data_IF_826362601717
#
_entry.id   IF_826362601717
#
_cell.length_a   1.000
_cell.length_b   1.000
_cell.length_c   1.000
_cell.angle_alpha   90.00
_cell.angle_beta   90.00
_cell.angle_gamma   90.00
#
_symmetry.space_group_name_H-M   'P 1'
#
loop_
_entity.id
_entity.type
_entity.pdbx_description
1 polymer ?
#
# COMPACT_ATOMS: atom_id res chain seq x y z
N UNK A 1 11.53 -0.11 -31.57
CA UNK A 1 10.12 -0.68 -30.50
C UNK A 1 10.49 0.07 -29.30
N UNK A 2 9.53 1.09 -28.71
CA UNK A 2 9.15 1.58 -27.82
C UNK A 2 9.07 0.36 -26.57
N UNK A 3 10.13 0.69 -25.80
CA UNK A 3 9.91 -0.73 -24.59
C UNK A 3 9.08 0.14 -23.66
N UNK A 4 7.84 -0.65 -22.92
CA UNK A 4 7.10 -0.02 -22.41
C UNK A 4 7.72 -0.07 -20.43
N UNK A 5 7.56 1.19 -20.07
CA UNK A 5 8.33 1.79 -19.16
C UNK A 5 7.49 1.02 -17.79
N UNK A 6 8.69 1.57 -17.32
CA UNK A 6 8.11 0.85 -14.92
C UNK A 6 8.02 2.36 -14.89
N UNK A 7 6.90 2.27 -14.17
CA UNK A 7 6.78 3.58 -13.30
C UNK A 7 6.12 3.05 -11.87
N UNK A 8 6.02 4.39 -10.72
CA UNK A 8 5.97 3.63 -9.18
C UNK A 8 5.14 5.13 -8.67
N UNK A 9 4.78 4.28 -7.67
CA UNK A 9 4.04 5.60 -6.81
C UNK A 9 3.98 4.80 -5.37
N UNK A 10 3.16 5.70 -4.40
CA UNK A 10 3.74 4.87 -3.02
C UNK A 10 2.49 5.60 -3.07
N UNK A 11 1.75 3.74 -1.58
CA UNK A 11 0.70 4.31 -1.02
C UNK A 11 1.25 4.57 0.70
N UNK A 12 0.52 5.02 1.23
CA UNK A 12 0.34 5.62 2.70
C UNK A 12 -0.94 5.38 3.69
N UNK A 13 -0.84 4.60 4.70
CA UNK A 13 -1.52 4.44 5.51
C UNK A 13 -1.44 3.89 6.63
N UNK A 14 -2.75 4.46 8.03
CA UNK A 14 -2.04 3.98 9.12
C UNK A 14 -2.60 2.58 9.72
N UNK A 15 -2.36 2.16 10.36
CA UNK A 15 -3.19 0.44 10.98
C UNK A 15 -3.35 1.17 12.45
N UNK A 16 -4.81 0.68 13.11
CA UNK A 16 -5.04 1.31 14.43
C UNK A 16 -5.09 0.08 15.00
N UNK A 17 -5.27 -1.21 14.27
CA UNK A 17 -5.19 -2.46 15.17
C UNK A 17 -3.85 -3.15 15.23
N UNK A 18 -2.98 -2.63 14.69
CA UNK A 18 -1.54 -3.30 14.87
C UNK A 18 -0.92 -2.10 15.82
N UNK A 19 -0.49 -2.80 16.98
CA UNK A 19 0.44 -1.88 17.99
C UNK A 19 1.88 -1.99 17.14
N UNK A 20 2.52 -1.10 17.37
CA UNK A 20 4.06 -1.25 16.43
C UNK A 20 5.03 -2.13 17.79
N UNK A 21 5.86 -3.07 17.14
CA UNK A 21 6.66 -3.74 17.76
C UNK A 21 7.88 -3.52 17.39
N UNK A 22 9.07 -3.34 17.45
CA UNK A 22 10.41 -2.81 17.21
C UNK A 22 10.73 -3.84 16.69
N UNK A 23 10.75 -5.35 16.78
CA UNK A 23 10.78 -5.96 15.40
C UNK A 23 10.53 -5.60 14.13
N UNK A 24 9.88 -5.20 14.17
CA UNK A 24 9.12 -4.12 12.67
C UNK A 24 9.73 -3.50 12.32
N UNK A 25 11.03 -3.05 12.84
CA UNK A 25 11.85 -2.32 12.48
C UNK A 25 13.42 -2.90 11.93
N UNK A 26 13.58 -4.25 12.43
CA UNK A 26 14.62 -5.21 12.85
C UNK A 26 14.47 -5.63 10.98
N UNK A 27 15.69 -5.30 10.68
CA UNK A 27 16.05 -6.26 9.12
C UNK A 27 15.97 -7.57 9.14
N UNK A 28 15.17 -8.45 8.07
CA UNK A 28 14.73 -9.81 8.19
C UNK A 28 14.38 -10.60 9.86
N UNK A 29 13.59 -9.45 10.66
CA UNK A 29 12.74 -10.06 11.80
C UNK A 29 11.80 -11.38 10.74
N UNK A 30 11.53 -12.18 11.55
CA UNK A 30 10.46 -13.55 11.18
C UNK A 30 8.91 -12.27 11.55
N UNK A 31 8.75 -10.91 12.22
CA UNK A 31 8.03 -9.92 12.67
C UNK A 31 7.91 -9.32 10.99
N UNK A 32 8.87 -8.91 10.73
CA UNK A 32 8.90 -7.90 9.74
C UNK A 32 8.78 -8.83 8.15
N UNK A 33 9.50 -9.57 7.88
CA UNK A 33 9.11 -10.56 6.65
C UNK A 33 8.14 -10.94 6.97
N UNK A 34 7.41 -11.35 8.01
CA UNK A 34 5.83 -11.79 7.57
C UNK A 34 4.70 -10.89 7.53
N UNK A 35 5.07 -9.66 8.20
CA UNK A 35 3.61 -8.87 8.08
C UNK A 35 3.98 -7.99 6.83
N UNK A 36 5.30 -7.95 6.17
CA UNK A 36 6.02 -7.31 4.42
C UNK A 36 4.87 -8.22 3.58
N UNK A 37 5.00 -9.98 4.02
CA UNK A 37 3.91 -10.39 3.11
C UNK A 37 2.95 -10.35 3.08
N UNK A 38 1.84 -10.46 4.21
CA UNK A 38 0.84 -10.01 4.52
C UNK A 38 0.40 -8.75 3.97
N UNK A 39 1.16 -7.46 4.35
CA UNK A 39 0.59 -6.78 3.37
C UNK A 39 0.46 -6.05 1.73
N UNK A 40 1.81 -6.73 1.73
CA UNK A 40 2.27 -7.48 -0.25
C UNK A 40 1.17 -7.60 -0.61
N UNK A 41 0.50 -8.75 -0.04
CA UNK A 41 -0.52 -9.45 -0.41
C UNK A 41 -2.71 -8.80 -0.81
N UNK A 42 -2.43 -8.52 0.34
CA UNK A 42 -3.61 -6.95 0.51
C UNK A 42 -3.66 -6.18 -0.59
N UNK A 43 -2.41 -5.63 -0.40
CA UNK A 43 -2.44 -4.43 -1.22
C UNK A 43 -2.50 -4.93 -3.02
N UNK A 44 -1.60 -6.05 -3.18
CA UNK A 44 -1.67 -6.42 -4.64
C UNK A 44 -3.26 -6.92 -4.76
N UNK A 45 -3.80 -7.41 -3.92
CA UNK A 45 -5.56 -7.65 -4.08
C UNK A 45 -6.11 -6.31 -4.45
N UNK A 46 -5.85 -5.59 -3.63
CA UNK A 46 -6.57 -4.15 -3.68
C UNK A 46 -6.74 -3.64 -4.87
N UNK A 47 -5.02 -3.41 -5.70
CA UNK A 47 -5.09 -2.85 -6.40
C UNK A 47 -4.69 -3.28 -7.73
N UNK A 48 -5.09 -4.90 -7.76
CA UNK A 48 -5.21 -5.63 -8.94
C UNK A 48 -6.69 -5.56 -9.02
N UNK A 49 -7.75 -5.20 -8.24
CA UNK A 49 -9.22 -4.74 -8.45
C UNK A 49 -9.72 -3.72 -8.41
N UNK A 50 -8.58 -2.43 -9.14
CA UNK A 50 -8.61 -0.92 -9.24
C UNK A 50 -8.83 -0.94 -10.70
N UNK A 51 -8.68 0.43 -11.26
CA UNK A 51 -8.64 0.78 -13.04
C UNK A 51 -7.31 0.32 -13.54
N UNK A 52 -6.26 0.76 -12.40
CA UNK A 52 -4.86 0.20 -12.24
C UNK A 52 -4.45 -1.01 -12.92
N UNK A 53 -5.43 -2.37 -12.30
CA UNK A 53 -5.45 -3.68 -12.38
C UNK A 53 -4.63 -4.24 -13.87
N UNK A 54 -4.90 -3.88 -14.90
CA UNK A 54 -4.31 -4.41 -16.66
C UNK A 54 -2.52 -4.03 -16.25
N UNK A 55 -2.60 -2.92 -15.56
CA UNK A 55 -0.96 -2.30 -15.91
C UNK A 55 0.39 -2.48 -14.30
N UNK A 56 -1.23 -2.95 -13.10
CA UNK A 56 -0.06 -3.35 -12.25
C UNK A 56 0.79 -4.60 -11.70
N UNK A 57 1.64 -4.22 -11.86
CA UNK A 57 2.48 -5.80 -11.26
C UNK A 57 2.60 -5.81 -9.60
N UNK A 58 2.41 -5.03 -8.87
CA UNK A 58 2.68 -5.49 -7.39
C UNK A 58 3.40 -4.08 -6.69
N UNK A 59 2.90 -3.97 -5.34
CA UNK A 59 3.85 -3.72 -4.36
C UNK A 59 4.78 -4.55 -3.79
N UNK A 60 5.96 -3.41 -3.54
CA UNK A 60 6.77 -3.97 -3.07
C UNK A 60 7.46 -3.35 -1.99
N UNK A 61 7.97 -3.17 -0.89
CA UNK A 61 9.02 -2.63 0.22
C UNK A 61 7.89 -2.06 1.16
N UNK A 62 7.42 -2.75 2.25
CA UNK A 62 6.68 -2.16 3.28
C UNK A 62 7.14 -1.51 4.49
N UNK A 63 7.67 -0.59 4.56
CA UNK A 63 8.40 0.23 6.02
C UNK A 63 7.10 0.39 6.73
N UNK A 64 7.10 0.26 8.40
CA UNK A 64 6.24 0.06 9.23
C UNK A 64 6.67 1.04 10.58
N UNK A 65 6.37 2.17 10.65
CA UNK A 65 6.52 3.34 11.45
C UNK A 65 5.83 3.47 12.94
N UNK A 66 6.43 3.91 14.15
CA UNK A 66 5.22 3.82 14.98
C UNK A 66 4.99 5.07 14.64
N UNK A 67 3.31 5.07 14.96
CA UNK A 67 2.53 6.70 15.12
C UNK A 67 2.74 6.95 16.69
N UNK A 68 2.16 7.86 17.03
CA UNK A 68 2.39 8.78 18.37
C UNK A 68 1.98 7.46 19.43
N UNK A 69 2.29 7.60 20.53
CA UNK A 69 2.31 6.48 21.70
C UNK A 69 2.42 5.17 21.65
N UNK A 70 2.71 4.60 20.75
CA UNK A 70 2.57 3.02 19.83
C UNK A 70 2.01 2.35 19.84
N UNK A 71 0.36 2.78 19.97
CA UNK A 71 -0.50 1.79 19.34
C UNK A 71 -0.53 1.75 18.26
N UNK A 72 -0.60 2.13 17.19
CA UNK A 72 -0.76 2.43 15.59
C UNK A 72 0.36 2.36 15.04
N UNK A 73 0.57 1.54 13.63
CA UNK A 73 1.44 1.37 12.93
C UNK A 73 1.49 2.33 11.52
N UNK A 74 1.88 3.23 11.16
CA UNK A 74 1.99 3.47 9.85
C UNK A 74 3.07 2.57 8.89
N UNK A 75 2.59 2.66 7.79
CA UNK A 75 2.65 1.86 6.56
C UNK A 75 2.89 2.59 5.48
N UNK A 76 4.09 2.59 4.90
CA UNK A 76 4.65 3.14 3.35
C UNK A 76 4.64 1.87 2.60
N UNK A 77 4.11 2.02 1.62
CA UNK A 77 4.05 0.98 0.69
C UNK A 77 4.63 1.43 -1.19
N UNK A 78 5.19 0.75 -1.92
CA UNK A 78 5.78 1.31 -2.79
C UNK A 78 5.15 0.74 -4.05
N UNK A 79 4.51 0.88 -5.03
CA UNK A 79 3.67 0.14 -5.68
C UNK A 79 3.85 0.12 -7.26
N UNK A 80 4.29 -0.57 -8.08
CA UNK A 80 4.73 -0.65 -9.49
C UNK A 80 3.69 -0.88 -10.42
N UNK A 81 3.52 -0.29 -11.66
CA UNK A 81 2.90 -0.33 -12.62
C UNK A 81 3.66 0.02 -14.43
N UNK A 82 2.80 -1.05 -15.26
CA UNK A 82 3.96 -0.48 -16.81
C UNK A 82 2.93 0.63 -17.10
N UNK A 83 3.94 1.24 -17.81
CA UNK A 83 3.60 2.84 -17.95
C UNK A 83 3.83 2.66 -19.68
N UNK A 84 3.28 3.10 -20.79
CA UNK A 84 3.89 2.79 -21.87
C UNK A 84 4.06 4.46 -22.37
N UNK A 85 4.92 5.05 -22.64
CA UNK A 85 5.59 6.43 -23.94
C UNK A 85 3.98 7.06 -23.82
N UNK A 86 3.33 6.85 -24.69
CA UNK A 86 2.03 7.16 -24.53
C UNK A 86 0.66 7.38 -23.68
N UNK A 87 0.91 6.87 -22.91
CA UNK A 87 -0.20 6.84 -21.55
C UNK A 87 -0.03 7.87 -20.64
N UNK A 88 -1.16 8.52 -20.47
CA UNK A 88 -1.44 9.40 -19.50
C UNK A 88 -0.69 8.49 -17.98
N UNK A 89 -0.54 10.09 -17.17
CA UNK A 89 -0.37 10.17 -15.70
C UNK A 89 -0.99 9.14 -14.81
N UNK A 90 -0.52 8.74 -13.87
CA UNK A 90 -1.43 7.89 -13.02
C UNK A 90 -2.44 8.87 -12.53
N UNK A 91 -3.39 8.76 -12.47
CA UNK A 91 -4.83 9.26 -12.04
C UNK A 91 -4.85 8.73 -10.06
N UNK A 92 -3.84 9.24 -9.42
CA UNK A 92 -3.62 9.10 -8.35
C UNK A 92 -5.27 9.41 -7.47
N UNK A 93 -6.05 10.82 -7.58
CA UNK A 93 -7.54 10.87 -7.48
C UNK A 93 -8.50 10.11 -7.65
N UNK A 94 -8.19 9.51 -8.97
CA UNK A 94 -9.42 8.34 -8.98
C UNK A 94 -8.78 7.10 -8.17
N UNK A 95 -7.75 6.79 -7.98
CA UNK A 95 -7.09 5.63 -7.66
C UNK A 95 -7.32 5.65 -6.15
N UNK A 96 -6.95 6.74 -5.22
CA UNK A 96 -7.42 6.88 -3.94
C UNK A 96 -9.20 7.09 -3.82
N UNK A 97 -9.60 7.26 -4.50
CA UNK A 97 -11.11 6.91 -4.22
C UNK A 97 -11.44 5.64 -4.85
N UNK A 98 -10.76 5.10 -5.52
CA UNK A 98 -11.34 3.37 -5.69
C UNK A 98 -10.73 2.47 -4.51
N UNK A 99 -9.94 3.29 -3.76
CA UNK A 99 -8.87 2.78 -2.67
C UNK A 99 -9.88 2.80 -1.35
N UNK A 100 -9.95 4.50 -1.17
CA UNK A 100 -11.01 4.64 0.03
C UNK A 100 -12.63 3.57 -0.39
N UNK A 101 -13.48 3.35 -1.49
CA UNK A 101 -14.48 2.27 -1.59
C UNK A 101 -14.10 1.48 -1.71
N UNK A 102 -13.00 0.69 -1.95
CA UNK A 102 -12.82 -1.04 -1.74
C UNK A 102 -12.38 -1.34 0.26
N UNK A 103 -12.02 0.11 0.35
CA UNK A 103 -11.23 -0.04 2.06
C UNK A 103 -12.78 0.14 3.00
N UNK A 104 -13.98 0.31 2.29
CA UNK A 104 -15.32 0.66 3.10
C UNK A 104 -15.08 2.35 3.94
N UNK A 105 -14.58 3.12 2.80
CA UNK A 105 -13.94 4.68 3.40
C UNK A 105 -12.88 4.52 4.10
N UNK A 106 -12.00 3.79 3.69
CA UNK A 106 -10.38 3.48 4.25
C UNK A 106 -10.22 3.53 6.11
N UNK A 107 -11.64 2.38 6.09
CA UNK A 107 -11.93 1.56 7.76
C UNK A 107 -11.31 0.03 8.00
N UNK A 108 -11.10 -0.19 7.26
CA UNK A 108 -11.11 -1.95 6.88
C UNK A 108 -9.83 -2.37 5.56
N UNK A 109 -9.24 -2.90 5.83
CA UNK A 109 -7.79 -3.71 4.87
C UNK A 109 -8.03 -5.08 5.65
N UNK A 110 -8.69 -6.28 4.83
CA UNK A 110 -8.78 -7.14 5.44
C UNK A 110 -9.05 -7.01 7.01
N UNK A 111 -7.96 -8.08 7.69
CA UNK A 111 -7.88 -7.80 8.83
C UNK A 111 -7.75 -6.52 9.58
N UNK A 112 -6.91 -5.81 9.15
CA UNK A 112 -6.32 -4.45 9.63
C UNK A 112 -7.92 -3.21 9.83
N UNK A 113 -7.98 -2.62 10.93
CA UNK A 113 -8.46 -1.30 11.00
C UNK A 113 -7.73 0.09 10.21
N UNK A 114 -8.14 0.55 9.61
CA UNK A 114 -7.09 2.20 9.15
C UNK A 114 -8.18 3.53 9.83
N UNK A 115 -6.87 4.32 10.07
CA UNK A 115 -7.31 5.49 10.30
C UNK A 115 -7.66 6.15 8.83
N UNK A 116 -9.00 6.66 8.83
CA UNK A 116 -10.03 7.35 7.77
C UNK A 116 -9.11 8.39 7.11
N UNK A 117 -8.14 9.21 8.17
CA UNK A 117 -7.78 10.39 7.81
C UNK A 117 -5.94 9.85 7.19
N UNK A 118 -5.98 8.85 6.88
CA UNK A 118 -4.33 8.44 6.94
C UNK A 118 -3.68 7.99 5.29
N UNK A 119 -4.61 7.70 4.72
CA UNK A 119 -4.42 7.23 3.30
C UNK A 119 -4.23 8.38 2.44
N UNK A 120 -2.63 8.17 1.31
CA UNK A 120 -2.28 8.59 0.76
C UNK A 120 -1.59 7.61 -0.53
N UNK A 121 -2.11 8.64 -1.63
CA UNK A 121 -1.94 7.94 -2.89
C UNK A 121 -0.43 8.60 -3.46
#
# INVERSE_FOLDING_TARGET
TTHPGLDRFTINFTITNLPYDSNLAVPHSAKLNTTQRVMATLLNRLLKDSSLGPAFLGCATTAFRPVRQGDNTAVDAVCTYRKEPSSPDLDRVGLYHEVSNQTGGITRLGPYSLDRTSLYV
#
